data_IF_473169230153
#
_entry.id   IF_473169230153
#
_cell.length_a   1.000
_cell.length_b   1.000
_cell.length_c   1.000
_cell.angle_alpha   90.00
_cell.angle_beta   90.00
_cell.angle_gamma   90.00
#
_symmetry.space_group_name_H-M   'P 1'
#
loop_
_entity.id
_entity.type
_entity.pdbx_description
1 polymer ?
#
# COMPACT_ATOMS: atom_id res chain seq x y z
N UNK A 1 -6.74 54.60 -22.24
CA UNK A 1 -7.27 53.68 -22.64
C UNK A 1 -6.24 52.75 -22.59
N UNK A 2 -4.82 53.05 -23.31
CA UNK A 2 -3.85 51.69 -22.74
C UNK A 2 -3.69 51.15 -21.64
N UNK A 3 -3.79 52.09 -20.84
CA UNK A 3 -3.64 50.89 -18.94
C UNK A 3 -4.93 50.84 -18.75
N UNK A 4 -6.38 50.71 -19.25
CA UNK A 4 -7.60 50.36 -19.29
C UNK A 4 -7.33 48.73 -19.60
N UNK A 5 -7.36 48.81 -20.78
CA UNK A 5 -7.05 47.62 -21.59
C UNK A 5 -6.32 46.60 -21.06
N UNK A 6 -5.34 46.73 -20.55
CA UNK A 6 -4.67 46.06 -19.42
C UNK A 6 -4.71 45.59 -18.29
N UNK A 7 -5.58 46.43 -17.60
CA UNK A 7 -6.15 45.84 -16.33
C UNK A 7 -7.25 44.89 -16.45
N UNK A 8 -8.36 45.41 -17.41
CA UNK A 8 -9.15 44.45 -18.21
C UNK A 8 -8.73 42.93 -18.30
N UNK A 9 -7.94 42.99 -18.72
CA UNK A 9 -6.98 42.06 -19.51
C UNK A 9 -6.49 41.10 -18.25
N UNK A 10 -6.48 41.69 -17.31
CA UNK A 10 -5.61 40.93 -15.95
C UNK A 10 -6.66 40.39 -14.99
N UNK A 11 -7.83 40.98 -14.75
CA UNK A 11 -9.06 40.70 -14.46
C UNK A 11 -9.51 39.37 -14.91
N UNK A 12 -9.27 39.15 -16.64
CA UNK A 12 -9.86 38.10 -16.93
C UNK A 12 -9.35 37.28 -16.75
N UNK A 13 -8.10 36.94 -16.86
CA UNK A 13 -6.71 36.11 -16.60
C UNK A 13 -6.77 35.51 -15.08
N UNK A 14 -7.40 36.53 -14.00
CA UNK A 14 -7.19 36.19 -12.78
C UNK A 14 -8.45 35.27 -12.80
N UNK A 15 -9.39 35.64 -13.04
CA UNK A 15 -10.81 34.85 -13.68
C UNK A 15 -10.83 33.69 -13.78
N UNK A 16 -9.99 32.98 -15.07
CA UNK A 16 -9.93 32.21 -15.28
C UNK A 16 -8.95 31.29 -14.43
N UNK A 17 -7.76 31.66 -13.64
CA UNK A 17 -6.79 31.26 -12.92
C UNK A 17 -7.96 30.65 -11.73
N UNK A 18 -8.94 31.72 -11.01
CA UNK A 18 -9.81 30.82 -10.19
C UNK A 18 -10.50 29.84 -10.49
N UNK A 19 -11.07 30.03 -11.98
CA UNK A 19 -12.15 28.90 -12.16
C UNK A 19 -11.66 27.85 -12.30
N UNK A 20 -9.81 27.76 -12.74
CA UNK A 20 -8.98 26.79 -12.94
C UNK A 20 -8.95 25.88 -11.00
N UNK A 21 -8.81 26.69 -10.15
CA UNK A 21 -8.19 26.47 -8.59
C UNK A 21 -9.19 25.69 -8.12
N UNK A 22 -10.49 26.27 -8.62
CA UNK A 22 -12.01 25.98 -8.42
C UNK A 22 -12.35 24.06 -8.10
N UNK A 23 -12.01 23.76 -10.27
CA UNK A 23 -11.71 22.22 -10.51
C UNK A 23 -10.71 21.74 -9.89
N UNK A 24 -9.65 22.12 -10.07
CA UNK A 24 -8.64 21.89 -9.16
C UNK A 24 -8.03 21.06 -7.84
N UNK A 25 -9.40 21.87 -7.17
CA UNK A 25 -9.52 21.73 -5.96
C UNK A 25 -10.52 20.47 -5.18
N UNK A 26 -11.75 20.26 -6.14
CA UNK A 26 -12.53 19.31 -6.39
C UNK A 26 -11.91 17.90 -6.88
N UNK A 27 -10.92 18.34 -8.33
CA UNK A 27 -10.20 16.97 -8.48
C UNK A 27 -9.40 16.57 -7.19
N UNK A 28 -8.54 17.55 -6.79
CA UNK A 28 -7.11 16.77 -5.54
C UNK A 28 -7.91 16.19 -4.71
N UNK A 29 -9.01 16.60 -4.21
CA UNK A 29 -9.91 16.00 -3.17
C UNK A 29 -10.43 14.70 -3.10
N UNK A 30 -10.96 14.43 -4.58
CA UNK A 30 -11.60 12.73 -4.92
C UNK A 30 -10.17 12.11 -5.20
N UNK A 31 -9.37 12.25 -5.81
CA UNK A 31 -8.10 11.23 -5.66
C UNK A 31 -7.22 11.39 -4.35
N UNK A 32 -6.96 12.04 -3.42
CA UNK A 32 -7.01 12.32 -2.33
C UNK A 32 -7.54 10.83 -1.34
N UNK A 33 -8.93 11.23 -1.71
CA UNK A 33 -10.24 10.09 -0.72
C UNK A 33 -9.94 9.05 -1.13
N UNK A 34 -9.57 8.45 -2.67
CA UNK A 34 -9.30 7.21 -3.52
C UNK A 34 -8.60 6.86 -2.66
N UNK A 35 -7.33 7.24 -2.54
CA UNK A 35 -5.96 6.82 -2.33
C UNK A 35 -6.30 6.78 -0.61
N UNK A 36 -6.78 7.58 0.14
CA UNK A 36 -6.81 7.17 1.57
C UNK A 36 -7.90 5.83 1.36
N UNK A 37 -8.85 6.14 1.14
CA UNK A 37 -9.85 4.48 0.88
C UNK A 37 -8.99 3.21 0.68
N UNK A 38 -8.25 3.50 -0.40
CA UNK A 38 -7.25 2.34 -0.96
C UNK A 38 -6.31 1.33 0.03
N UNK A 39 -5.33 2.50 0.45
CA UNK A 39 -4.69 2.52 2.08
C UNK A 39 -5.80 1.92 2.98
N UNK A 40 -6.79 2.38 3.48
CA UNK A 40 -7.34 1.72 4.78
C UNK A 40 -8.04 0.06 4.14
N UNK A 41 -8.55 0.20 3.11
CA UNK A 41 -8.99 -1.64 2.78
C UNK A 41 -7.34 -2.22 2.90
N UNK A 42 -6.79 -1.70 2.43
CA UNK A 42 -5.17 -2.62 2.65
C UNK A 42 -4.89 -2.86 3.48
N UNK A 43 -5.03 -1.75 4.60
CA UNK A 43 -5.01 -2.07 5.97
C UNK A 43 -5.71 -3.20 6.74
N UNK A 44 -7.11 -2.93 6.15
CA UNK A 44 -7.79 -4.04 6.91
C UNK A 44 -7.79 -5.23 6.82
N UNK A 45 -7.40 -5.81 5.21
CA UNK A 45 -6.96 -6.59 4.53
C UNK A 45 -5.74 -7.19 5.46
N UNK A 46 -4.95 -6.60 6.07
CA UNK A 46 -3.86 -6.96 6.18
C UNK A 46 -4.25 -7.66 7.70
N UNK A 47 -5.11 -6.90 8.61
CA UNK A 47 -5.25 -7.41 10.18
C UNK A 47 -6.15 -8.34 9.79
N UNK A 48 -7.47 -8.70 8.94
CA UNK A 48 -8.23 -9.60 8.54
C UNK A 48 -7.70 -11.25 8.34
N UNK A 49 -6.22 -10.58 7.54
CA UNK A 49 -5.66 -12.40 7.46
C UNK A 49 -5.23 -13.17 8.45
N UNK A 50 -4.98 -13.14 9.26
CA UNK A 50 -4.68 -13.76 11.12
C UNK A 50 -6.37 -14.25 11.25
N UNK A 51 -7.56 -13.55 10.84
CA UNK A 51 -8.76 -14.03 11.59
C UNK A 51 -8.58 -15.52 10.51
N UNK A 52 -9.53 -16.33 11.46
CA UNK A 52 -10.27 -18.02 10.46
C UNK A 52 -11.33 -17.88 10.00
N UNK A 53 -11.26 -16.22 8.75
CA UNK A 53 -12.54 -15.63 8.11
C UNK A 53 -11.99 -15.92 6.46
N UNK A 54 -10.80 -16.35 6.83
CA UNK A 54 -10.44 -16.41 5.04
C UNK A 54 -9.84 -17.62 4.70
N UNK A 55 -10.18 -18.74 3.92
CA UNK A 55 -10.41 -20.28 3.46
C UNK A 55 -9.19 -20.19 2.70
N UNK A 56 -8.00 -20.04 3.05
CA UNK A 56 -6.62 -20.65 2.49
C UNK A 56 -6.88 -21.20 0.64
N UNK A 57 -6.68 -21.46 0.16
CA UNK A 57 -5.94 -21.92 -1.14
C UNK A 57 -5.69 -23.23 -0.59
N UNK A 58 -6.12 -24.45 -0.18
CA UNK A 58 -5.60 -25.93 -0.33
C UNK A 58 -4.37 -25.95 -0.81
N UNK A 59 -3.16 -26.63 -0.30
CA UNK A 59 -2.14 -27.01 -1.60
C UNK A 59 -2.19 -27.18 -2.78
N UNK A 60 -3.21 -27.91 -3.02
CA UNK A 60 -3.62 -28.26 -4.48
C UNK A 60 -3.41 -26.67 -5.67
N UNK A 61 -3.64 -25.52 -5.06
CA UNK A 61 -3.44 -24.36 -5.94
C UNK A 61 -2.24 -23.71 -6.01
N UNK A 62 -1.49 -24.28 -5.16
CA UNK A 62 0.24 -23.92 -5.88
C UNK A 62 1.03 -24.18 -6.72
N UNK A 63 0.53 -25.66 -7.07
CA UNK A 63 1.10 -26.08 -8.51
C UNK A 63 0.97 -25.13 -9.67
N UNK A 64 -0.38 -24.53 -9.98
CA UNK A 64 -0.85 -23.56 -10.96
C UNK A 64 0.22 -22.60 -11.00
N UNK A 65 0.48 -21.95 -10.16
CA UNK A 65 1.62 -20.90 -9.46
C UNK A 65 2.71 -20.63 -9.39
N UNK A 66 3.47 -21.94 -9.38
CA UNK A 66 4.67 -22.54 -9.52
C UNK A 66 4.87 -22.60 -11.19
N UNK A 67 4.03 -23.60 -11.93
CA UNK A 67 3.75 -23.43 -12.91
C UNK A 67 3.66 -22.08 -13.97
N UNK A 68 3.55 -21.39 -13.80
CA UNK A 68 3.35 -19.69 -14.69
C UNK A 68 4.50 -19.20 -14.04
N UNK A 69 5.31 -19.35 -13.03
CA UNK A 69 6.79 -18.53 -12.32
C UNK A 69 7.52 -19.09 -13.13
N UNK A 70 7.32 -20.95 -13.55
CA UNK A 70 8.49 -21.17 -14.19
C UNK A 70 8.60 -20.87 -15.54
N UNK A 71 7.59 -20.66 -15.86
CA UNK A 71 7.21 -20.23 -17.72
C UNK A 71 7.83 -19.11 -17.82
N UNK A 72 7.46 -18.18 -16.71
CA UNK A 72 8.32 -16.67 -16.96
C UNK A 72 10.06 -16.44 -17.19
N UNK A 73 10.11 -17.78 -15.72
CA UNK A 73 11.81 -18.21 -15.52
C UNK A 73 12.55 -18.72 -17.08
N UNK A 74 11.56 -19.50 -17.67
CA UNK A 74 11.51 -19.98 -19.38
C UNK A 74 11.88 -19.06 -20.23
N UNK A 75 11.11 -17.97 -20.41
CA UNK A 75 11.27 -17.29 -21.57
C UNK A 75 12.72 -16.25 -20.99
N UNK A 76 13.60 -16.34 -20.41
CA UNK A 76 14.82 -15.42 -20.26
C UNK A 76 16.13 -16.70 -20.86
N UNK A 77 16.42 -16.81 -21.77
CA UNK A 77 17.53 -17.96 -22.55
C UNK A 77 19.02 -17.54 -21.97
N UNK A 78 19.79 -18.32 -21.53
CA UNK A 78 20.67 -18.32 -20.77
C UNK A 78 22.25 -17.82 -20.71
N UNK A 79 23.04 -17.49 -19.74
CA UNK A 79 24.25 -18.04 -20.22
C UNK A 79 24.90 -18.55 -18.72
N UNK A 80 25.38 -19.57 -19.11
CA UNK A 80 26.91 -20.61 -18.68
C UNK A 80 26.89 -21.06 -17.00
N UNK A 81 26.39 -22.40 -17.32
CA UNK A 81 27.36 -23.81 -16.54
C UNK A 81 29.03 -23.13 -16.09
N UNK A 82 29.48 -23.60 -15.10
CA UNK A 82 29.56 -24.84 -14.25
C UNK A 82 30.67 -24.22 -13.12
N UNK A 83 30.41 -24.65 -11.61
CA UNK A 83 31.19 -25.83 -11.49
C UNK A 83 30.77 -26.46 -10.19
N UNK A 84 30.84 -28.33 -10.40
CA UNK A 84 30.64 -29.38 -9.88
C UNK A 84 31.50 -29.17 -8.46
N UNK A 85 31.17 -29.46 -7.11
CA UNK A 85 32.46 -30.96 -6.53
C UNK A 85 31.48 -31.13 -5.35
N UNK A 86 31.43 -32.66 -5.58
CA UNK A 86 30.83 -33.63 -4.83
C UNK A 86 31.64 -34.07 -3.58
N UNK A 87 30.81 -33.70 -2.50
CA UNK A 87 31.28 -35.13 -1.50
C UNK A 87 30.53 -36.05 -0.84
N UNK A 88 30.36 -37.12 -0.70
CA UNK A 88 29.06 -37.86 0.53
C UNK A 88 29.70 -37.86 1.70
N UNK A 89 28.33 -37.97 2.70
CA UNK A 89 28.61 -39.36 3.70
C UNK A 89 27.52 -39.10 4.04
N UNK A 90 27.01 -40.69 3.69
CA UNK A 90 26.13 -41.37 4.22
C UNK A 90 26.25 -41.77 5.22
N UNK A 91 24.73 -42.26 6.38
CA UNK A 91 24.54 -43.44 7.77
C UNK A 91 25.32 -43.04 8.88
N UNK A 92 24.60 -42.58 9.57
CA UNK A 92 24.45 -43.18 10.70
C UNK A 92 23.30 -42.57 12.15
N UNK A 93 22.47 -42.92 12.37
CA UNK A 93 21.62 -42.43 13.11
C UNK A 93 19.95 -42.33 12.71
N UNK A 94 19.89 -43.85 12.15
CA UNK A 94 18.60 -44.25 12.40
C UNK A 94 18.90 -45.50 13.50
N UNK A 95 18.06 -44.61 14.70
CA UNK A 95 18.57 -45.46 16.02
C UNK A 95 17.84 -44.91 17.05
N UNK A 96 16.86 -44.20 17.03
CA UNK A 96 15.96 -43.49 18.56
C UNK A 96 14.40 -43.58 18.18
N UNK A 97 14.01 -44.63 18.09
CA UNK A 97 12.34 -45.16 18.05
C UNK A 97 12.27 -46.30 18.27
N UNK A 98 12.11 -46.59 19.56
CA UNK A 98 11.64 -47.71 21.04
C UNK A 98 12.25 -47.29 21.84
N UNK A 99 10.99 -47.66 23.09
CA UNK A 99 10.89 -47.04 24.44
C UNK A 99 10.03 -45.61 24.34
N UNK A 100 8.70 -45.44 24.61
CA UNK A 100 8.37 -45.60 25.56
C UNK A 100 6.64 -45.19 24.88
N UNK A 101 5.94 -46.39 24.89
CA UNK A 101 4.60 -46.36 25.35
C UNK A 101 3.87 -46.33 26.66
N UNK A 102 3.40 -45.85 27.40
CA UNK A 102 2.03 -46.05 28.34
C UNK A 102 2.69 -45.30 29.43
N UNK A 103 1.79 -43.90 29.52
CA UNK A 103 1.42 -43.54 30.83
C UNK A 103 0.69 -42.20 30.47
N UNK A 104 -0.83 -42.01 30.36
CA UNK A 104 -1.30 -41.00 31.42
C UNK A 104 -3.22 -40.77 30.69
N UNK A 105 -3.45 -41.99 30.38
CA UNK A 105 -5.12 -41.79 30.15
C UNK A 105 -5.31 -41.25 31.67
N UNK A 106 -6.99 -40.15 31.55
CA UNK A 106 -7.57 -39.69 32.60
C UNK A 106 -7.21 -38.44 32.89
N UNK A 107 -7.78 -37.48 32.78
CA UNK A 107 -9.96 -37.66 32.79
C UNK A 107 -10.60 -35.99 31.80
N UNK A 108 -11.38 -36.74 30.65
CA UNK A 108 -12.25 -36.45 30.71
C UNK A 108 -13.52 -35.38 31.48
N UNK A 109 -13.39 -33.75 31.93
CA UNK A 109 -13.87 -33.42 32.52
C UNK A 109 -15.47 -32.82 31.54
N UNK A 110 -17.31 -33.49 31.80
CA UNK A 110 -17.92 -33.43 30.61
C UNK A 110 -18.39 -31.76 30.97
N UNK A 111 -18.16 -31.03 31.54
CA UNK A 111 -18.71 -29.58 31.58
C UNK A 111 -18.08 -28.04 31.52
N UNK A 112 -17.95 -28.14 30.41
CA UNK A 112 -17.13 -26.66 29.92
C UNK A 112 -18.00 -26.69 28.53
N UNK A 113 -19.23 -26.51 28.58
CA UNK A 113 -19.69 -25.75 27.12
C UNK A 113 -19.65 -24.22 27.63
N UNK A 114 -18.47 -24.11 27.17
CA UNK A 114 -18.17 -22.17 26.62
C UNK A 114 -19.14 -21.99 25.69
N UNK A 115 -19.92 -21.36 25.79
CA UNK A 115 -20.88 -20.29 24.69
C UNK A 115 -20.13 -19.79 24.00
N UNK A 116 -20.11 -20.43 22.82
CA UNK A 116 -19.13 -20.02 21.86
C UNK A 116 -20.11 -19.22 20.86
N UNK A 117 -20.49 -17.94 21.29
CA UNK A 117 -21.16 -17.12 20.56
C UNK A 117 -21.28 -17.55 19.18
N UNK A 118 -22.38 -18.19 18.08
CA UNK A 118 -21.85 -18.48 16.62
C UNK A 118 -22.37 -17.59 16.02
N UNK A 119 -21.25 -16.62 15.63
CA UNK A 119 -21.44 -15.45 14.62
C UNK A 119 -21.15 -16.04 13.04
N UNK A 120 -21.99 -15.62 12.53
CA UNK A 120 -22.15 -16.07 11.18
C UNK A 120 -21.16 -15.81 10.22
N UNK A 121 -20.12 -16.92 10.26
CA UNK A 121 -18.41 -16.79 9.62
C UNK A 121 -18.92 -16.51 8.21
N UNK A 122 -18.78 -15.44 7.75
CA UNK A 122 -18.57 -14.95 6.29
C UNK A 122 -17.51 -15.47 5.90
N UNK A 123 -17.17 -16.22 5.39
CA UNK A 123 -16.05 -16.95 5.36
C UNK A 123 -15.86 -16.22 3.72
N UNK A 124 -14.61 -15.60 3.42
CA UNK A 124 -14.21 -14.94 2.38
C UNK A 124 -13.54 -15.65 1.61
N UNK A 125 -13.53 -16.11 0.37
CA UNK A 125 -12.67 -16.77 -0.99
C UNK A 125 -11.38 -15.84 -0.65
N UNK A 126 -10.09 -16.79 -0.64
CA UNK A 126 -8.78 -16.03 -0.79
C UNK A 126 -8.56 -15.11 -2.30
N UNK A 127 -9.01 -16.04 -3.31
CA UNK A 127 -9.40 -15.50 -4.62
C UNK A 127 -9.50 -13.95 -4.87
N UNK A 128 -11.13 -13.85 -3.88
CA UNK A 128 -11.55 -12.42 -4.16
C UNK A 128 -10.66 -11.53 -2.88
N UNK A 129 -10.40 -11.79 -1.65
CA UNK A 129 -9.24 -11.04 -1.06
C UNK A 129 -8.11 -10.50 -2.29
N UNK A 130 -7.21 -11.42 -3.13
CA UNK A 130 -6.04 -10.92 -3.79
C UNK A 130 -6.48 -10.16 -4.93
N UNK A 131 -7.77 -10.43 -5.78
CA UNK A 131 -8.26 -9.54 -6.75
C UNK A 131 -8.27 -8.13 -5.88
N UNK A 132 -9.28 -7.65 -4.81
CA UNK A 132 -9.36 -6.95 -4.22
C UNK A 132 -7.94 -5.94 -3.76
N UNK A 133 -6.97 -7.03 -3.71
CA UNK A 133 -5.27 -6.03 -3.11
C UNK A 133 -5.36 -5.43 -4.38
N UNK A 134 -4.74 -6.01 -6.18
CA UNK A 134 -4.59 -6.11 -6.40
C UNK A 134 -5.26 -4.96 -7.39
N UNK A 135 -6.26 -5.00 -7.19
CA UNK A 135 -7.02 -3.24 -7.60
C UNK A 135 -6.85 -2.46 -6.86
N UNK A 136 -6.91 -2.14 -5.43
CA UNK A 136 -6.42 -1.51 -4.66
C UNK A 136 -5.31 -1.23 -4.56
N UNK A 137 -3.92 -1.86 -5.22
CA UNK A 137 -2.94 -1.30 -5.49
C UNK A 137 -2.85 -0.57 -7.03
N UNK A 138 -3.27 -1.07 -7.47
CA UNK A 138 -3.43 0.13 -9.23
C UNK A 138 -4.03 1.26 -8.61
N UNK A 139 -5.58 1.40 -8.19
CA UNK A 139 -6.19 2.52 -8.29
C UNK A 139 -5.43 3.57 -6.72
N UNK A 140 -4.23 2.87 -5.86
CA UNK A 140 -3.41 3.63 -5.25
C UNK A 140 -1.95 4.39 -6.12
N UNK A 141 -1.93 3.46 -7.01
CA UNK A 141 -1.03 3.84 -7.77
C UNK A 141 -1.40 5.12 -8.51
N UNK A 142 -1.92 4.68 -9.67
CA UNK A 142 -2.81 5.23 -10.55
C UNK A 142 -3.66 7.27 -9.62
N UNK A 143 -4.19 6.88 -8.84
CA UNK A 143 -4.59 8.19 -8.23
C UNK A 143 -3.76 9.07 -7.18
N UNK A 144 -2.49 8.06 -6.67
CA UNK A 144 -1.33 8.82 -5.85
C UNK A 144 -0.90 10.08 -6.86
N UNK A 145 -0.52 9.16 -8.18
CA UNK A 145 0.10 10.15 -9.56
C UNK A 145 -0.66 11.09 -9.93
N UNK A 146 -1.92 10.72 -10.11
CA UNK A 146 -2.80 12.34 -10.58
C UNK A 146 -2.93 12.88 -9.40
N UNK A 147 -3.44 12.87 -8.18
CA UNK A 147 -2.84 13.57 -7.41
C UNK A 147 -1.89 14.56 -7.43
N UNK A 148 -0.55 13.54 -7.39
CA UNK A 148 0.19 14.59 -7.27
C UNK A 148 1.00 15.44 -8.74
N UNK A 149 0.50 15.13 -9.70
CA UNK A 149 0.20 15.72 -10.95
C UNK A 149 -0.87 17.27 -10.54
N UNK A 150 -2.22 16.80 -10.29
CA UNK A 150 -2.99 18.11 -9.49
C UNK A 150 -2.28 19.03 -8.79
N UNK A 151 -1.54 18.77 -8.14
CA UNK A 151 -0.82 19.64 -7.07
C UNK A 151 0.37 20.10 -7.95
N UNK A 152 1.18 19.95 -8.90
CA UNK A 152 1.83 20.60 -9.33
C UNK A 152 1.13 21.95 -10.12
N UNK A 153 -0.07 21.17 -10.98
CA UNK A 153 -0.49 22.34 -12.08
C UNK A 153 -1.44 23.24 -10.78
N UNK A 154 -1.87 23.03 -9.64
CA UNK A 154 -2.21 24.06 -8.82
C UNK A 154 -1.13 25.16 -8.60
N UNK A 155 0.33 24.47 -8.20
CA UNK A 155 1.21 25.13 -8.35
C UNK A 155 1.91 26.00 -9.41
N UNK A 156 1.90 25.65 -10.62
CA UNK A 156 2.09 26.03 -11.45
C UNK A 156 1.07 27.28 -12.02
N UNK A 157 -0.15 27.26 -11.59
CA UNK A 157 -1.20 28.18 -11.76
C UNK A 157 -1.29 29.30 -10.82
N UNK A 158 -0.91 28.95 -9.35
CA UNK A 158 -0.95 29.69 -8.48
C UNK A 158 0.50 30.51 -8.90
N UNK A 159 1.07 30.34 -9.42
CA UNK A 159 3.24 31.15 -9.76
C UNK A 159 2.19 32.12 -10.86
N UNK A 160 1.47 31.35 -12.01
CA UNK A 160 1.11 32.39 -13.06
C UNK A 160 -0.10 33.18 -12.58
N UNK A 161 -0.59 32.85 -12.12
CA UNK A 161 -2.00 34.16 -11.12
C UNK A 161 -1.66 35.01 -10.39
N UNK A 162 -0.21 34.99 -9.94
CA UNK A 162 0.30 35.15 -8.62
C UNK A 162 -0.37 35.00 -7.16
N UNK A 163 -0.98 34.64 -7.09
CA UNK A 163 -1.86 33.34 -6.02
C UNK A 163 -1.25 33.31 -4.88
N UNK A 164 -1.56 34.28 -3.99
CA UNK A 164 -0.92 34.14 -2.64
C UNK A 164 -0.82 32.21 -2.16
N UNK A 165 0.22 32.28 -1.17
CA UNK A 165 0.61 30.88 -0.51
C UNK A 165 1.34 29.76 -1.33
N UNK A 166 1.82 30.61 -2.19
CA UNK A 166 3.05 29.35 -2.69
C UNK A 166 3.57 28.48 -2.50
N UNK A 167 3.76 29.29 -0.67
CA UNK A 167 5.12 28.00 -0.02
C UNK A 167 4.71 26.81 0.74
N UNK A 168 2.93 27.17 0.76
CA UNK A 168 2.35 26.07 0.90
C UNK A 168 1.71 25.00 0.00
N UNK A 169 1.85 25.65 -0.89
CA UNK A 169 1.34 24.31 -2.34
C UNK A 169 2.67 24.19 -2.48
N UNK A 170 3.82 24.77 -2.87
CA UNK A 170 5.44 24.05 -2.99
C UNK A 170 5.58 23.04 -1.81
N UNK A 171 5.39 23.45 -0.49
CA UNK A 171 5.88 21.99 0.32
C UNK A 171 4.59 21.02 0.31
N UNK A 172 3.73 20.97 -0.21
CA UNK A 172 2.72 20.15 -0.42
C UNK A 172 3.42 19.53 -1.41
N UNK A 173 3.32 19.82 -2.62
CA UNK A 173 3.94 19.33 -4.20
C UNK A 173 4.92 18.34 -3.74
N UNK A 174 6.18 18.77 -3.30
CA UNK A 174 7.03 18.19 -2.13
C UNK A 174 6.83 16.77 -1.65
N UNK A 175 5.87 17.40 -0.51
CA UNK A 175 5.56 15.65 0.13
C UNK A 175 4.58 14.87 -0.77
N UNK A 176 4.12 15.66 -1.76
CA UNK A 176 3.03 14.64 -2.40
C UNK A 176 3.72 13.70 -3.42
N UNK A 177 5.33 14.10 -3.86
CA UNK A 177 6.10 13.16 -4.54
C UNK A 177 6.82 12.57 -3.43
N UNK A 178 6.90 12.91 -2.85
CA UNK A 178 7.60 11.38 -1.43
C UNK A 178 6.58 10.34 -1.36
N UNK A 179 5.42 10.87 -1.28
CA UNK A 179 4.52 9.75 -1.52
C UNK A 179 4.52 9.02 -2.28
N UNK A 180 4.43 9.33 -3.73
CA UNK A 180 4.66 8.93 -4.84
C UNK A 180 5.60 7.76 -5.09
N UNK A 181 7.06 8.01 -4.16
CA UNK A 181 7.85 7.25 -4.08
C UNK A 181 7.87 6.54 -3.12
N UNK A 182 7.16 6.70 -2.27
CA UNK A 182 7.42 5.18 -1.11
C UNK A 182 5.99 4.68 -1.40
N UNK A 183 5.17 4.63 -2.40
CA UNK A 183 3.84 4.09 -2.59
C UNK A 183 4.36 2.69 -3.79
N UNK A 184 5.32 3.30 -4.54
CA UNK A 184 5.62 2.44 -5.77
C UNK A 184 6.55 1.47 -4.98
N UNK A 185 5.91 0.07 -5.97
CA UNK A 185 6.34 -1.44 -5.28
C UNK A 185 7.67 -1.40 -6.04
N UNK A 186 8.82 -0.86 -5.52
CA UNK A 186 10.64 -0.89 -5.09
C UNK A 186 10.86 -2.58 -5.40
N UNK A 187 10.02 -3.44 -4.12
CA UNK A 187 10.43 -4.51 -4.58
C UNK A 187 10.49 -5.56 -5.80
N UNK A 188 9.65 -4.98 -6.91
CA UNK A 188 9.91 -5.52 -8.09
C UNK A 188 10.76 -4.81 -8.79
N UNK A 189 11.59 -3.91 -8.92
CA UNK A 189 12.54 -3.08 -9.29
C UNK A 189 13.61 -3.60 -9.11
N UNK A 190 13.63 -3.67 -7.57
CA UNK A 190 15.10 -4.11 -7.06
C UNK A 190 15.00 -5.05 -6.06
N UNK A 191 15.02 -6.35 -6.13
CA UNK A 191 15.08 -7.22 -5.22
C UNK A 191 15.71 -7.52 -4.09
N UNK A 192 16.12 -6.63 -3.78
CA UNK A 192 17.25 -6.45 -2.55
C UNK A 192 16.38 -5.44 -1.50
N UNK A 193 15.13 -4.14 -1.99
CA UNK A 193 15.09 -3.21 -1.30
C UNK A 193 13.42 -3.49 -1.30
N UNK A 194 13.16 -3.70 0.10
CA UNK A 194 12.03 -3.92 0.39
C UNK A 194 11.06 -2.74 1.32
N UNK A 195 11.16 -0.86 0.36
CA UNK A 195 10.64 -0.02 0.83
C UNK A 195 9.33 0.15 -0.36
N UNK A 196 8.27 0.13 0.06
CA UNK A 196 7.03 0.13 -0.88
C UNK A 196 5.91 -0.41 -0.11
N UNK A 197 4.87 0.40 0.17
CA UNK A 197 3.23 0.14 0.86
C UNK A 197 2.72 -0.51 -0.18
N UNK A 198 3.06 -0.81 -0.96
CA UNK A 198 2.55 -1.70 -2.01
C UNK A 198 2.70 -3.09 -1.90
N UNK A 199 2.12 -4.33 -1.57
CA UNK A 199 2.74 -5.61 -1.61
C UNK A 199 1.48 -6.26 -1.93
N UNK A 200 2.29 -7.92 -2.92
CA UNK A 200 1.02 -8.40 -3.11
C UNK A 200 1.03 -9.67 -2.30
N UNK A 201 -0.27 -9.94 -2.82
CA UNK A 201 -1.35 -11.23 -2.21
C UNK A 201 0.18 -12.19 -2.13
N UNK A 202 0.48 -12.59 -2.45
CA UNK A 202 1.85 -13.67 -2.66
C UNK A 202 2.58 -13.03 -1.36
N UNK A 203 3.02 -12.17 -1.10
CA UNK A 203 4.38 -11.86 0.28
C UNK A 203 2.64 -11.80 1.14
N UNK A 204 1.83 -11.50 1.61
CA UNK A 204 1.02 -11.29 2.60
C UNK A 204 0.97 -12.91 3.03
N UNK A 205 0.67 -13.89 2.18
CA UNK A 205 0.80 -15.16 2.72
C UNK A 205 1.61 -15.53 3.03
N UNK A 206 2.77 -15.44 2.21
CA UNK A 206 4.40 -16.07 2.42
C UNK A 206 4.73 -15.66 4.09
N UNK A 207 4.42 -14.39 4.22
CA UNK A 207 4.52 -13.83 5.96
C UNK A 207 3.59 -14.32 6.83
N UNK A 208 2.20 -14.92 6.58
CA UNK A 208 1.30 -16.04 7.54
C UNK A 208 2.16 -17.11 7.69
N UNK A 209 2.32 -17.91 6.60
CA UNK A 209 2.64 -19.33 6.26
C UNK A 209 4.08 -19.16 7.74
N UNK A 210 4.49 -18.43 7.45
CA UNK A 210 5.79 -18.27 7.68
C UNK A 210 6.06 -18.20 9.54
N UNK A 211 4.65 -17.33 10.12
CA UNK A 211 4.56 -16.13 11.24
C UNK A 211 4.94 -17.36 12.47
N UNK A 212 5.23 -18.56 12.53
CA UNK A 212 5.19 -19.61 13.71
C UNK A 212 6.95 -19.99 13.75
N UNK A 213 7.66 -19.67 12.34
CA UNK A 213 9.27 -19.94 12.68
C UNK A 213 10.16 -18.98 12.72
N UNK A 214 9.83 -17.40 12.25
CA UNK A 214 10.52 -16.51 12.46
C UNK A 214 10.87 -16.36 13.97
N UNK A 215 12.08 -15.37 13.88
CA UNK A 215 12.97 -14.81 15.68
C UNK A 215 12.13 -13.82 15.54
N UNK A 216 11.43 -13.34 16.54
CA UNK A 216 10.89 -12.01 17.38
C UNK A 216 11.32 -10.87 16.65
N UNK A 217 12.33 -10.57 16.56
CA UNK A 217 13.10 -9.71 15.85
C UNK A 217 12.78 -9.14 13.98
N UNK A 218 12.75 -10.32 13.46
CA UNK A 218 12.44 -10.98 11.99
C UNK A 218 10.93 -10.32 11.89
N UNK A 219 9.94 -10.89 13.14
CA UNK A 219 8.67 -10.73 12.70
C UNK A 219 8.38 -9.74 12.97
N UNK A 220 8.90 -8.81 13.98
CA UNK A 220 8.73 -7.46 14.41
C UNK A 220 9.59 -6.52 13.43
N UNK A 221 10.21 -6.88 12.45
CA UNK A 221 10.68 -5.78 11.55
C UNK A 221 9.48 -5.93 10.00
N UNK A 222 9.10 -7.00 9.94
CA UNK A 222 7.61 -7.17 9.07
C UNK A 222 6.79 -6.54 9.07
N UNK A 223 6.24 -7.19 10.49
CA UNK A 223 5.01 -5.67 11.13
C UNK A 223 5.17 -4.53 10.99
N UNK A 224 6.20 -4.10 11.79
CA UNK A 224 6.92 -2.69 10.99
C UNK A 224 6.72 -2.61 9.74
N UNK A 225 7.01 -3.04 8.93
CA UNK A 225 6.90 -2.59 7.01
C UNK A 225 5.51 -2.63 7.11
N UNK A 226 4.49 -3.35 7.37
CA UNK A 226 3.81 -3.39 6.68
C UNK A 226 2.71 -2.04 7.21
N UNK A 227 2.81 -2.08 8.56
CA UNK A 227 1.41 -0.83 9.28
C UNK A 227 2.27 0.32 9.74
N UNK A 228 4.37 0.04 9.57
CA UNK A 228 4.71 1.81 9.94
C UNK A 228 4.74 2.34 8.35
N UNK A 229 5.46 1.71 7.46
CA UNK A 229 4.95 2.01 6.02
C UNK A 229 4.03 2.76 5.79
N UNK A 230 2.66 2.33 6.05
CA UNK A 230 0.97 2.41 5.99
C UNK A 230 0.88 4.13 6.87
N UNK A 231 1.39 3.74 7.99
CA UNK A 231 1.22 4.56 8.90
C UNK A 231 1.88 5.98 8.35
N UNK A 232 3.24 5.94 7.92
CA UNK A 232 4.01 7.61 7.76
C UNK A 232 3.36 7.74 6.40
N UNK A 233 3.50 6.63 5.03
CA UNK A 233 2.76 7.09 4.38
C UNK A 233 0.84 8.10 3.92
N UNK A 234 0.56 7.45 4.93
CA UNK A 234 -0.70 8.48 6.03
C UNK A 234 -1.01 9.65 6.30
N UNK A 235 0.24 9.50 7.08
CA UNK A 235 0.61 11.10 7.83
C UNK A 235 0.59 12.10 7.01
N UNK A 236 1.94 11.53 5.52
CA UNK A 236 2.30 12.35 4.84
C UNK A 236 1.11 13.17 4.04
N UNK A 237 0.28 11.92 3.46
CA UNK A 237 -0.79 11.89 2.70
C UNK A 237 -1.60 13.25 3.20
N UNK A 238 -1.89 12.77 4.52
CA UNK A 238 -3.12 13.78 5.38
C UNK A 238 -1.82 14.82 5.56
N UNK A 239 -0.85 15.45 5.83
CA UNK A 239 0.31 16.41 5.57
C UNK A 239 0.13 17.75 4.47
N UNK A 240 0.07 16.47 3.69
CA UNK A 240 0.24 17.15 1.75
C UNK A 240 -1.30 17.82 1.94
N UNK A 241 -2.54 17.25 2.09
CA UNK A 241 -3.79 17.85 1.67
C UNK A 241 -3.82 18.63 2.93
N UNK A 242 -3.62 18.68 4.02
CA UNK A 242 -3.52 19.98 4.69
C UNK A 242 -2.82 21.52 4.66
N UNK A 243 -1.88 20.66 3.85
CA UNK A 243 -0.99 22.16 3.39
C UNK A 243 -1.56 22.72 2.50
N UNK A 244 -2.02 21.66 0.85
CA UNK A 244 -3.12 22.08 0.35
C UNK A 244 -4.01 23.02 0.58
N UNK A 245 -4.57 22.49 1.52
CA UNK A 245 -6.09 22.98 1.89
C UNK A 245 -5.35 24.66 2.95
N UNK A 246 -4.57 24.74 3.43
CA UNK A 246 -3.67 26.00 3.76
C UNK A 246 -3.73 27.07 2.55
N UNK A 247 -3.03 26.76 1.57
CA UNK A 247 -2.74 27.33 0.48
C UNK A 247 -3.80 27.38 0.09
N UNK A 248 -5.16 27.11 -0.28
CA UNK A 248 -6.27 27.12 -0.89
C UNK A 248 -7.32 28.62 -0.21
N UNK A 249 -7.09 28.33 1.22
CA UNK A 249 -7.78 29.41 2.10
C UNK A 249 -7.05 30.46 2.05
N UNK A 250 -5.67 30.48 2.07
CA UNK A 250 -4.80 31.87 1.79
C UNK A 250 -5.02 32.58 0.23
N UNK A 251 -5.43 31.76 -0.57
CA UNK A 251 -5.79 32.42 -2.28
C UNK A 251 -7.07 32.93 -1.75
N UNK A 252 -8.21 32.38 -1.51
CA UNK A 252 -9.52 33.04 -0.97
C UNK A 252 -9.20 33.85 -0.55
N UNK A 253 -8.35 34.33 1.42
CA UNK A 253 -8.48 35.59 1.86
C UNK A 253 -8.29 36.70 1.32
N UNK A 254 -6.97 36.31 0.18
CA UNK A 254 -6.34 37.20 -1.06
C UNK A 254 -7.51 37.96 -1.47
N UNK A 255 -8.62 36.81 -2.14
CA UNK A 255 -9.39 37.26 -3.29
C UNK A 255 -10.71 38.05 -2.57
N UNK A 256 -10.51 38.13 -0.99
CA UNK A 256 -11.66 38.55 -0.47
C UNK A 256 -13.16 37.69 -0.31
N UNK A 257 -12.94 36.63 -0.61
CA UNK A 257 -14.20 35.52 -1.14
C UNK A 257 -14.31 35.08 0.74
N UNK A 258 -13.54 34.89 1.35
CA UNK A 258 -13.40 34.96 2.66
C UNK A 258 -12.58 35.69 3.70
N UNK A 259 -13.36 36.26 4.70
CA UNK A 259 -13.11 36.60 5.52
C UNK A 259 -12.84 35.90 6.50
#
# INVERSE_FOLDING_TARGET
>A
MADESKRQDQLLETTDCLEAIGTLKNAKNLFFFISFICLLILQAIFWLTPTKYIELPNETAQSNLASVSSMIAKLAVPAKQEAKIETKTQKIEQAAQALTADANAAKTDPNTAAHTKHYPQIKIKFANIAWTIRVCNYLLAVSTIIYSLTLLFAMKISLVGRLGGISHITKAVFVSFLVVVLILPWQLMFKSVLFGVIYTPAELLAVWENFSGYSAGALGLMVMRFSLLWLVVTLLLINAQLRSMRWSKNTLKRLGIIG
#
